data_IF_092722904636
#
_entry.id   IF_092722904636
#
_cell.length_a   1.000
_cell.length_b   1.000
_cell.length_c   1.000
_cell.angle_alpha   90.00
_cell.angle_beta   90.00
_cell.angle_gamma   90.00
#
_symmetry.space_group_name_H-M   'P 1'
#
loop_
_entity.id
_entity.type
_entity.pdbx_description
1 polymer ?
#
# COMPACT_ATOMS: atom_id res chain seq x y z
N UNK A 1 -16.82 2.82 9.08
CA UNK A 1 -17.02 1.19 8.50
C UNK A 1 -15.85 1.20 7.96
N UNK A 2 -14.80 -0.39 8.45
CA UNK A 2 -14.27 -0.75 7.84
C UNK A 2 -14.98 -1.46 6.17
N UNK A 3 -14.13 -1.04 4.96
CA UNK A 3 -13.82 -1.90 3.78
C UNK A 3 -14.65 -3.57 3.79
N UNK A 4 -13.62 -3.86 4.88
CA UNK A 4 -13.97 -5.44 4.26
C UNK A 4 -15.48 -5.59 5.03
N UNK A 5 -16.11 -5.35 5.86
CA UNK A 5 -17.50 -4.73 6.78
C UNK A 5 -18.40 -4.70 5.69
N UNK A 6 -18.27 -3.49 4.20
CA UNK A 6 -19.21 -3.74 3.12
C UNK A 6 -18.92 -4.63 1.99
N UNK A 7 -17.51 -4.80 1.88
CA UNK A 7 -17.85 -6.46 1.35
C UNK A 7 -18.36 -7.66 1.45
N UNK A 8 -18.17 -7.99 2.88
CA UNK A 8 -19.03 -9.05 3.73
C UNK A 8 -20.49 -9.11 3.56
N UNK A 9 -20.93 -7.72 3.33
CA UNK A 9 -22.79 -7.04 3.50
C UNK A 9 -22.96 -7.67 1.95
N UNK A 10 -21.93 -7.09 0.97
CA UNK A 10 -22.10 -7.14 -0.52
C UNK A 10 -22.20 -8.61 -0.76
N UNK A 11 -21.38 -9.30 -0.23
CA UNK A 11 -21.47 -10.43 -0.76
C UNK A 11 -22.67 -11.20 -0.30
N UNK A 12 -22.62 -11.56 0.75
CA UNK A 12 -24.41 -12.06 1.70
C UNK A 12 -25.46 -11.55 0.39
N UNK A 13 -25.85 -10.17 0.17
CA UNK A 13 -26.69 -9.89 -0.20
C UNK A 13 -27.06 -10.25 -1.71
N UNK A 14 -25.70 -10.33 -2.38
CA UNK A 14 -25.66 -11.25 -3.79
C UNK A 14 -25.53 -12.66 -3.39
N UNK A 15 -25.40 -13.31 -2.63
CA UNK A 15 -25.90 -14.95 -2.08
C UNK A 15 -26.99 -14.85 -1.61
N UNK A 16 -27.77 -13.61 -1.32
CA UNK A 16 -29.30 -14.12 -1.12
C UNK A 16 -29.99 -13.48 -2.70
N UNK A 17 -29.09 -13.98 -3.59
CA UNK A 17 -30.30 -13.74 -4.66
C UNK A 17 -30.41 -11.94 -5.43
N UNK A 18 -30.07 -10.86 -4.77
CA UNK A 18 -29.90 -10.04 -4.98
C UNK A 18 -29.07 -9.26 -6.49
N UNK A 19 -29.45 -8.76 -6.60
CA UNK A 19 -28.97 -7.76 -8.38
C UNK A 19 -28.30 -6.86 -7.58
N UNK A 20 -27.11 -6.33 -8.08
CA UNK A 20 -26.47 -5.53 -8.10
C UNK A 20 -26.48 -3.81 -7.99
N UNK A 21 -28.09 -3.56 -8.77
CA UNK A 21 -28.56 -2.10 -8.09
C UNK A 21 -29.27 -2.42 -6.85
N UNK A 22 -30.16 -3.45 -6.87
CA UNK A 22 -30.99 -3.78 -5.15
C UNK A 22 -29.49 -3.41 -4.18
N UNK A 23 -28.67 -4.41 -4.19
CA UNK A 23 -27.63 -3.85 -3.79
C UNK A 23 -26.62 -2.25 -2.99
N UNK A 24 -26.96 -1.58 -4.47
CA UNK A 24 -26.40 -0.58 -4.29
C UNK A 24 -27.54 0.23 -3.42
N UNK A 25 -28.53 -0.13 -3.90
CA UNK A 25 -29.72 0.73 -2.87
C UNK A 25 -29.71 0.55 -1.73
N UNK A 26 -29.44 -0.69 -1.64
CA UNK A 26 -28.93 -1.07 0.11
C UNK A 26 -28.13 -0.93 0.90
N UNK A 27 -27.19 -0.70 0.25
CA UNK A 27 -25.84 0.11 0.64
C UNK A 27 -25.51 1.17 0.48
N UNK A 28 -26.90 2.04 -0.34
CA UNK A 28 -26.11 3.09 -0.37
C UNK A 28 -24.82 3.89 -1.50
N UNK A 29 -24.15 3.28 -2.13
CA UNK A 29 -23.58 3.14 -3.27
C UNK A 29 -23.83 3.06 -4.50
N UNK A 30 -22.87 3.39 -5.20
CA UNK A 30 -22.81 3.40 -6.12
C UNK A 30 -22.95 1.99 -7.24
N UNK A 31 -23.62 1.50 -8.41
CA UNK A 31 -23.47 0.18 -8.63
C UNK A 31 -21.87 -0.47 -9.15
N UNK A 32 -21.46 0.49 -9.70
CA UNK A 32 -20.30 0.53 -9.83
C UNK A 32 -19.23 0.20 -8.48
N UNK A 33 -19.74 0.59 -7.41
CA UNK A 33 -19.53 0.40 -6.23
C UNK A 33 -19.43 -1.30 -5.75
N UNK A 34 -20.73 -1.55 -5.87
CA UNK A 34 -20.98 -3.03 -5.67
C UNK A 34 -19.90 -3.57 -6.44
N UNK A 35 -20.09 -3.66 -7.78
CA UNK A 35 -19.13 -4.79 -8.69
C UNK A 35 -18.06 -4.87 -8.36
N UNK A 36 -17.34 -3.40 -7.73
CA UNK A 36 -16.10 -3.40 -7.01
C UNK A 36 -15.31 -4.01 -5.74
N UNK A 37 -16.94 -3.92 -4.74
CA UNK A 37 -16.97 -4.74 -3.60
C UNK A 37 -17.13 -5.97 -4.18
N UNK A 38 -17.66 -6.52 -4.83
CA UNK A 38 -17.76 -8.16 -4.97
C UNK A 38 -16.59 -8.68 -5.94
N UNK A 39 -15.85 -7.73 -6.13
CA UNK A 39 -14.50 -8.48 -7.44
C UNK A 39 -13.61 -9.09 -6.32
N UNK A 40 -13.26 -10.14 -6.92
CA UNK A 40 -12.07 -11.23 -5.94
C UNK A 40 -10.76 -10.23 -6.39
N UNK A 41 -10.53 -9.53 -5.32
CA UNK A 41 -9.21 -9.15 -5.20
C UNK A 41 -8.77 -8.43 -3.70
N UNK A 42 -8.13 -9.58 -3.12
CA UNK A 42 -7.23 -9.72 -1.96
C UNK A 42 -6.34 -9.86 -3.07
N UNK A 43 -5.88 -7.87 -2.78
CA UNK A 43 -4.90 -7.61 -3.21
C UNK A 43 -4.57 -7.45 -1.99
N UNK A 44 -3.48 -8.64 -1.48
CA UNK A 44 -2.56 -8.44 -0.66
C UNK A 44 -2.40 -7.08 0.59
N UNK A 45 -3.36 -7.08 1.67
CA UNK A 45 -3.10 -5.94 1.96
C UNK A 45 -1.83 -4.90 2.06
N UNK A 46 -2.27 -3.93 1.23
CA UNK A 46 -0.67 -3.45 1.15
C UNK A 46 0.44 -4.02 2.83
N UNK A 47 1.44 -3.92 2.67
CA UNK A 47 2.12 -4.27 3.60
C UNK A 47 2.71 -2.86 4.57
N UNK A 48 2.23 -3.00 5.93
CA UNK A 48 2.36 -2.06 6.14
C UNK A 48 3.37 -1.33 6.42
N UNK A 49 3.36 -0.03 6.27
CA UNK A 49 4.98 0.83 6.28
C UNK A 49 5.39 0.26 7.63
N UNK A 50 6.94 0.18 7.29
CA UNK A 50 7.66 -0.04 8.15
C UNK A 50 8.33 1.06 8.45
N UNK A 51 7.86 1.68 9.62
CA UNK A 51 8.88 3.43 10.34
C UNK A 51 9.74 2.71 10.97
N UNK A 52 11.09 3.41 10.26
CA UNK A 52 12.91 3.09 10.92
C UNK A 52 13.08 4.98 11.12
N UNK A 53 13.37 4.49 13.22
CA UNK A 53 13.40 5.62 13.98
C UNK A 53 15.23 6.08 13.58
N UNK A 54 15.51 7.36 13.10
CA UNK A 54 16.73 7.56 13.32
C UNK A 54 17.75 7.11 13.72
N UNK A 55 17.16 7.77 15.19
CA UNK A 55 17.95 7.21 16.66
C UNK A 55 18.63 5.28 16.75
N UNK A 56 17.77 4.52 15.50
CA UNK A 56 18.15 3.14 15.65
C UNK A 56 19.33 3.13 14.56
N UNK A 57 19.67 4.67 13.48
CA UNK A 57 20.69 4.56 13.07
C UNK A 57 21.48 5.06 13.18
N UNK A 58 21.73 6.11 13.60
CA UNK A 58 22.54 7.45 14.33
C UNK A 58 23.65 6.66 15.34
N UNK A 59 22.70 5.80 16.81
CA UNK A 59 23.53 5.32 17.59
C UNK A 59 24.23 4.12 17.31
N UNK A 60 24.13 3.16 16.28
CA UNK A 60 25.10 2.17 15.96
C UNK A 60 26.15 2.65 14.90
N UNK A 61 27.50 2.35 15.09
CA UNK A 61 28.62 3.11 14.54
C UNK A 61 28.84 2.23 13.35
N UNK A 62 28.19 1.08 13.14
CA UNK A 62 28.24 0.07 11.94
C UNK A 62 27.41 0.58 11.02
N UNK A 63 26.01 0.79 11.59
CA UNK A 63 25.34 1.49 10.32
C UNK A 63 25.40 3.01 9.64
N UNK A 64 26.08 3.93 10.67
CA UNK A 64 26.62 4.84 10.23
C UNK A 64 27.28 4.90 9.47
N UNK A 65 28.43 3.96 9.38
CA UNK A 65 29.87 3.40 8.74
C UNK A 65 28.64 2.51 7.42
N UNK A 66 28.29 1.87 7.39
CA UNK A 66 27.32 1.32 6.35
C UNK A 66 27.11 2.52 5.17
N UNK A 67 26.07 3.44 5.48
CA UNK A 67 25.50 4.38 5.42
C UNK A 67 26.25 5.27 4.95
N UNK A 68 27.39 5.64 5.05
CA UNK A 68 28.45 6.66 4.69
C UNK A 68 29.01 5.83 3.56
N UNK A 69 29.56 4.61 3.38
CA UNK A 69 30.00 4.34 2.29
C UNK A 69 29.32 3.58 0.99
N UNK A 70 27.87 3.60 1.60
CA UNK A 70 26.81 3.58 0.10
C UNK A 70 27.19 5.17 -0.77
N UNK A 71 26.83 6.23 0.41
CA UNK A 71 26.81 7.39 0.05
C UNK A 71 28.23 8.03 -0.76
N UNK A 72 29.37 7.49 -0.38
CA UNK A 72 30.57 7.93 -0.75
C UNK A 72 30.78 6.83 -2.31
N UNK A 73 30.01 5.86 -2.84
CA UNK A 73 29.96 5.17 -3.80
C UNK A 73 29.44 5.90 -5.09
N UNK A 74 28.05 5.94 -4.06
CA UNK A 74 27.26 7.39 -5.13
C UNK A 74 27.81 8.32 -5.78
N UNK A 75 28.16 9.15 -4.52
CA UNK A 75 29.26 10.38 -5.41
C UNK A 75 30.21 9.82 -6.19
N UNK A 76 31.13 8.71 -6.34
CA UNK A 76 32.01 8.27 -7.17
C UNK A 76 31.35 8.13 -8.03
N UNK A 77 30.22 7.38 -8.21
CA UNK A 77 29.27 6.63 -9.21
C UNK A 77 29.11 8.39 -9.86
N UNK A 78 28.26 9.11 -9.12
CA UNK A 78 27.94 10.94 -9.88
C UNK A 78 29.15 11.58 -10.62
N UNK A 79 30.28 11.07 -9.85
CA UNK A 79 31.46 11.92 -10.42
C UNK A 79 32.05 11.48 -11.94
N UNK A 80 31.50 9.98 -11.90
CA UNK A 80 31.72 9.39 -13.27
C UNK A 80 31.25 9.72 -14.21
N UNK A 81 29.81 9.67 -14.12
CA UNK A 81 28.58 10.24 -15.12
C UNK A 81 28.84 11.10 -15.52
N UNK A 82 29.10 12.51 -14.43
CA UNK A 82 29.35 13.75 -15.10
C UNK A 82 30.92 14.11 -15.25
N UNK A 83 30.98 14.77 -15.95
CA UNK A 83 32.46 15.33 -15.87
C UNK A 83 31.95 17.14 -15.25
N UNK A 84 32.02 16.72 -13.71
CA UNK A 84 31.54 17.62 -12.97
C UNK A 84 32.91 18.77 -12.73
N UNK A 85 32.96 19.30 -14.35
CA UNK A 85 33.35 20.79 -14.64
C UNK A 85 33.26 21.50 -12.95
#
# INVERSE_FOLDING_TARGET
MEIQVLREKAQKLKESGLSEYEIASELNVAEETVAWLLSKKESEKPLKDVKIGWRSIGVYPTRISLIASAMSDIIVEEMGKRDLQ
#
